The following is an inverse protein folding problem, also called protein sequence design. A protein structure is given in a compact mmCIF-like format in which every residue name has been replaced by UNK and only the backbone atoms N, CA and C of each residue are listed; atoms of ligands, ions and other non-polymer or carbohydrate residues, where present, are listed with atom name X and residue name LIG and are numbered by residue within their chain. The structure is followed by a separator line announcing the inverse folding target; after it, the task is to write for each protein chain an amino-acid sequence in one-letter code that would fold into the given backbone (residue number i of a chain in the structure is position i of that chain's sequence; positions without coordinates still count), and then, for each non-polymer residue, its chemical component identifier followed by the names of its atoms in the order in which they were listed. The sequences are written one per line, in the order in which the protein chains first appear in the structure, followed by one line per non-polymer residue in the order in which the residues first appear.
data_IF_344363676199
#
_entry.id   IF_344363676199
#
_cell.length_a   1.000
_cell.length_b   1.000
_cell.length_c   1.000
_cell.angle_alpha   90.00
_cell.angle_beta   90.00
_cell.angle_gamma   90.00
#
_symmetry.space_group_name_H-M   'P 1'
#
loop_
_entity.id
_entity.type
_entity.pdbx_description
1 polymer ?
#
# COMPACT_ATOMS: atom_id res chain seq x y z
N UNK A 1 7.57 15.28 9.25
CA UNK A 1 6.89 14.30 9.50
C UNK A 1 4.96 14.33 9.52
N UNK A 2 4.97 15.23 8.12
CA UNK A 2 2.78 15.47 7.84
C UNK A 2 2.81 15.63 6.77
N UNK A 3 2.91 14.44 5.82
CA UNK A 3 2.12 14.19 4.93
C UNK A 3 0.73 13.39 4.71
N UNK A 4 0.48 13.74 4.31
CA UNK A 4 -1.06 12.85 3.95
C UNK A 4 -1.15 11.86 3.46
N UNK A 5 -0.98 10.70 4.26
CA UNK A 5 -0.59 9.13 3.65
C UNK A 5 -1.96 8.50 3.57
N UNK A 6 -2.30 7.75 2.55
CA UNK A 6 -3.07 6.13 2.50
C UNK A 6 -2.29 5.44 3.33
N UNK A 7 -3.17 4.08 3.50
CA UNK A 7 -2.33 2.70 3.76
C UNK A 7 -3.28 2.65 5.62
N UNK A 8 -3.80 1.22 5.88
CA UNK A 8 -4.35 1.18 7.36
C UNK A 8 -3.84 -0.10 7.52
N UNK A 9 -4.20 -0.92 8.56
CA UNK A 9 -3.80 -2.08 8.96
C UNK A 9 -4.63 -2.94 8.64
N UNK A 10 -5.60 -2.41 8.11
CA UNK A 10 -6.11 -3.54 6.86
C UNK A 10 -5.66 -3.88 5.45
N UNK A 11 -4.88 -2.93 4.93
CA UNK A 11 -4.09 -2.96 3.58
C UNK A 11 -3.43 -1.60 3.17
N UNK A 12 -2.83 -1.74 2.39
CA UNK A 12 -2.54 -0.38 1.62
C UNK A 12 -3.71 0.36 0.87
N UNK A 13 -3.69 1.53 0.44
CA UNK A 13 -4.28 2.97 0.33
C UNK A 13 -3.49 3.89 -0.56
N UNK A 14 -4.52 4.63 -1.05
CA UNK A 14 -3.93 5.71 -1.62
C UNK A 14 -5.16 7.14 -1.60
N UNK A 15 -4.74 8.20 -1.40
CA UNK A 15 -5.38 9.05 -1.77
C UNK A 15 -5.80 10.09 -3.28
N UNK A 16 -6.67 10.09 -3.84
CA UNK A 16 -6.83 10.76 -5.26
C UNK A 16 -6.94 11.84 -5.55
N UNK A 17 -7.58 12.84 -4.23
CA UNK A 17 -8.03 13.89 -4.48
C UNK A 17 -9.48 13.81 -4.76
N UNK A 18 -10.12 14.62 -4.71
CA UNK A 18 -11.42 14.82 -5.35
C UNK A 18 -12.21 15.01 -6.40
N UNK A 19 -11.09 15.42 -7.49
CA UNK A 19 -10.63 15.17 -9.07
C UNK A 19 -9.74 14.03 -9.29
N UNK A 20 -9.33 13.25 -8.66
CA UNK A 20 -8.46 12.47 -8.97
C UNK A 20 -7.48 12.37 -9.73
N UNK A 21 -6.85 13.71 -9.39
CA UNK A 21 -5.26 14.44 -9.58
C UNK A 21 -4.00 13.55 -8.86
N UNK A 22 -4.10 13.60 -7.60
CA UNK A 22 -3.24 12.80 -6.58
C UNK A 22 -2.47 12.11 -7.27
N UNK A 23 -1.53 11.06 -7.43
CA UNK A 23 -0.68 10.23 -7.45
C UNK A 23 0.12 9.84 -6.14
N UNK A 24 -0.61 8.30 -6.39
CA UNK A 24 0.43 7.27 -4.98
C UNK A 24 1.65 8.28 -4.77
N UNK A 25 1.66 8.76 -3.73
CA UNK A 25 3.44 9.07 -2.72
C UNK A 25 4.18 7.67 -2.56
N UNK A 26 5.59 8.52 -2.58
CA UNK A 26 6.55 7.40 -2.13
C UNK A 26 6.10 5.89 -1.14
N UNK A 27 5.64 6.68 0.16
CA UNK A 27 5.13 6.60 1.07
C UNK A 27 4.10 5.37 0.65
N UNK A 28 2.53 5.30 -0.02
CA UNK A 28 1.76 4.63 -0.30
C UNK A 28 2.34 3.50 -0.67
N UNK A 29 3.55 4.12 -2.66
CA UNK A 29 3.79 3.08 -2.67
C UNK A 29 4.50 1.70 -2.46
N UNK A 30 5.58 2.42 -1.06
CA UNK A 30 6.10 1.30 -0.21
C UNK A 30 5.52 0.57 0.61
N UNK A 31 4.37 1.14 1.15
CA UNK A 31 3.53 0.23 2.00
C UNK A 31 2.83 -0.82 0.84
N UNK A 32 2.18 -0.50 -0.27
CA UNK A 32 1.94 -1.53 -1.46
C UNK A 32 3.02 -2.74 -1.47
N UNK A 33 4.05 -2.16 -1.56
CA UNK A 33 5.09 -3.22 -1.66
C UNK A 33 5.57 -3.90 -1.36
N UNK A 34 5.04 -3.83 -0.25
CA UNK A 34 5.38 -4.49 1.54
C UNK A 34 4.16 -5.43 1.30
N UNK A 35 2.95 -4.59 1.28
CA UNK A 35 1.87 -5.76 1.13
C UNK A 35 1.94 -6.87 0.36
N UNK A 36 2.77 -6.78 -0.70
CA UNK A 36 2.47 -7.40 -1.70
C UNK A 36 3.52 -8.75 -1.60
N UNK A 37 4.58 -8.57 -0.93
CA UNK A 37 5.51 -9.33 -0.80
C UNK A 37 5.17 -9.80 0.31
N UNK A 38 4.48 -9.47 1.83
CA UNK A 38 4.06 -10.18 2.60
C UNK A 38 3.06 -11.05 2.49
N UNK A 39 2.30 -11.03 1.38
CA UNK A 39 1.23 -12.34 1.43
C UNK A 39 1.58 -12.89 0.26
N UNK A 40 2.41 -12.47 -0.70
CA UNK A 40 3.05 -13.76 -1.73
C UNK A 40 4.37 -14.84 -0.67
N UNK A 41 4.49 -14.33 0.26
CA UNK A 41 5.70 -14.81 1.08
C UNK A 41 4.99 -16.04 2.25
N UNK A 42 3.60 -15.31 2.24
CA UNK A 42 2.71 -16.27 2.90
C UNK A 42 2.23 -17.35 2.11
N UNK A 43 1.39 -16.47 1.16
CA UNK A 43 1.16 -18.25 -0.14
C UNK A 43 2.02 -18.70 -0.62
N UNK A 44 3.40 -18.61 -0.92
CA UNK A 44 4.53 -19.35 -0.75
C UNK A 44 4.54 -20.25 0.31
N UNK A 45 4.32 -20.18 1.66
CA UNK A 45 4.25 -20.59 2.71
C UNK A 45 3.61 -22.04 2.77
N UNK A 46 2.31 -21.72 2.18
CA UNK A 46 0.51 -22.18 2.46
C UNK A 46 0.61 -22.98 1.24
N UNK A 47 1.33 -23.00 -0.01
CA UNK A 47 1.19 -23.65 -1.41
C UNK A 47 2.08 -25.08 -1.49
N UNK A 48 2.79 -25.70 -0.45
CA UNK A 48 3.63 -27.11 -0.50
C UNK A 48 5.05 -26.50 0.80
#
# INVERSE_FOLDING_TARGET
MSEISGGTPYGATTMASADGSRQPTQNELDIARYQGKHVAELAAKLAG
#
